data_IF_125095337722
#
_entry.id   IF_125095337722
#
_cell.length_a   1.000
_cell.length_b   1.000
_cell.length_c   1.000
_cell.angle_alpha   90.00
_cell.angle_beta   90.00
_cell.angle_gamma   90.00
#
_symmetry.space_group_name_H-M   'P 1'
#
loop_
_entity.id
_entity.type
_entity.pdbx_description
1 polymer ?
#
# COMPACT_ATOMS: atom_id res chain seq x y z
N UNK A 1 16.85 67.39 -48.43
CA UNK A 1 16.82 66.73 -48.54
C UNK A 1 16.39 66.13 -47.18
N UNK A 2 15.05 65.42 -47.23
CA UNK A 2 14.18 64.65 -46.39
C UNK A 2 14.91 63.81 -45.47
N UNK A 3 15.55 64.12 -43.76
CA UNK A 3 15.22 62.59 -42.83
C UNK A 3 14.58 62.99 -41.70
N UNK A 4 13.84 62.02 -41.17
CA UNK A 4 12.65 62.17 -40.16
C UNK A 4 13.37 61.47 -39.28
N UNK A 5 13.65 62.12 -38.30
CA UNK A 5 13.61 61.08 -37.19
C UNK A 5 12.70 61.73 -35.54
N UNK A 6 11.72 60.49 -35.57
CA UNK A 6 11.12 60.83 -34.16
C UNK A 6 11.51 59.58 -33.07
N UNK A 7 10.85 59.95 -32.35
CA UNK A 7 11.43 60.15 -30.75
C UNK A 7 12.35 58.99 -29.76
N UNK A 8 12.74 59.42 -28.37
CA UNK A 8 13.26 58.43 -27.80
C UNK A 8 12.11 58.75 -26.57
N UNK A 9 10.91 58.16 -26.21
CA UNK A 9 10.43 58.20 -25.10
C UNK A 9 11.05 57.23 -24.06
N UNK A 10 10.96 58.06 -22.92
CA UNK A 10 11.96 56.90 -21.57
C UNK A 10 10.64 55.83 -21.56
N UNK A 11 11.13 54.61 -21.17
CA UNK A 11 9.85 53.28 -20.89
C UNK A 11 10.66 53.09 -19.67
N UNK A 12 10.05 53.66 -18.50
CA UNK A 12 9.84 53.15 -16.75
C UNK A 12 9.16 51.65 -17.14
N UNK A 13 10.46 50.66 -17.32
CA UNK A 13 10.00 49.29 -16.98
C UNK A 13 9.84 49.54 -15.33
N UNK A 14 8.14 48.74 -15.30
CA UNK A 14 7.74 48.77 -13.94
C UNK A 14 8.22 46.78 -13.82
N UNK A 15 8.48 46.69 -12.61
CA UNK A 15 8.57 45.48 -12.17
C UNK A 15 7.67 44.98 -11.52
N UNK A 16 7.12 44.10 -12.39
CA UNK A 16 5.74 43.53 -11.38
C UNK A 16 5.89 42.36 -10.90
N UNK A 17 6.53 42.35 -9.68
CA UNK A 17 6.44 41.45 -8.92
C UNK A 17 5.43 40.62 -8.44
N UNK A 18 5.54 39.53 -9.37
CA UNK A 18 4.32 38.05 -8.94
C UNK A 18 4.52 37.75 -7.62
N UNK A 19 4.03 37.99 -6.83
CA UNK A 19 4.21 37.29 -5.45
C UNK A 19 3.58 35.74 -5.32
N UNK A 20 4.81 35.17 -5.59
CA UNK A 20 4.14 33.82 -5.35
C UNK A 20 4.27 33.59 -3.73
N UNK A 21 2.54 33.39 -3.95
CA UNK A 21 1.81 32.83 -2.10
C UNK A 21 2.45 31.63 -2.34
N UNK A 22 3.02 30.78 -1.45
CA UNK A 22 3.25 30.08 -1.17
C UNK A 22 2.05 29.28 -0.91
N UNK A 23 1.58 27.93 -1.81
CA UNK A 23 0.17 26.92 -1.75
C UNK A 23 0.33 26.35 -0.20
N UNK A 24 -0.46 27.08 0.15
CA UNK A 24 -0.25 25.95 1.84
C UNK A 24 -0.74 25.07 1.59
N UNK A 25 0.49 24.21 1.37
CA UNK A 25 0.05 22.76 2.19
C UNK A 25 -0.85 22.65 3.46
N UNK A 26 -2.10 22.49 3.04
CA UNK A 26 -2.98 22.07 4.23
C UNK A 26 -1.94 21.08 4.41
N UNK A 27 -1.09 20.84 5.31
CA UNK A 27 -0.89 19.14 5.85
C UNK A 27 -2.42 18.72 6.44
N UNK A 28 -2.35 17.59 5.59
CA UNK A 28 -3.73 17.08 5.23
C UNK A 28 -3.85 16.82 6.84
N UNK A 29 -5.29 17.12 7.81
CA UNK A 29 -4.88 17.06 9.23
C UNK A 29 -5.83 15.73 9.35
N UNK A 30 -5.37 14.77 9.45
CA UNK A 30 -6.21 13.24 9.57
C UNK A 30 -7.32 13.57 10.74
N UNK A 31 -8.45 13.18 10.59
CA UNK A 31 -9.92 13.53 11.22
C UNK A 31 -9.92 12.54 11.86
N UNK A 32 -9.49 12.25 13.26
CA UNK A 32 -9.67 11.14 14.72
C UNK A 32 -10.76 10.78 14.89
N UNK A 33 -10.97 9.34 14.72
CA UNK A 33 -12.35 8.63 14.85
C UNK A 33 -12.51 8.11 15.89
N UNK A 34 -13.24 9.12 16.81
CA UNK A 34 -13.79 8.43 18.30
C UNK A 34 -14.43 7.23 18.24
N UNK A 35 -15.27 6.89 17.45
CA UNK A 35 -15.85 5.47 17.03
C UNK A 35 -15.02 4.29 16.89
N UNK A 36 -14.06 5.02 16.28
CA UNK A 36 -13.01 3.66 15.67
C UNK A 36 -12.13 3.39 17.01
N UNK A 37 -12.00 4.31 18.13
CA UNK A 37 -11.24 4.33 19.41
C UNK A 37 -12.18 2.85 20.06
N UNK A 38 -13.28 3.14 19.79
CA UNK A 38 -14.49 2.34 20.43
C UNK A 38 -14.08 0.86 19.62
N UNK A 39 -13.82 0.82 18.55
CA UNK A 39 -14.17 -0.29 17.88
C UNK A 39 -12.80 -1.15 17.81
N UNK A 40 -11.36 -0.39 18.06
CA UNK A 40 -9.99 -1.18 18.68
C UNK A 40 -10.34 -1.38 20.74
N UNK A 41 -10.72 -0.48 20.93
CA UNK A 41 -11.22 -1.49 22.76
C UNK A 41 -11.85 -3.00 22.32
N UNK A 42 -13.24 -2.22 21.67
CA UNK A 42 -14.28 -3.56 21.76
C UNK A 42 -13.33 -5.19 21.52
N UNK A 43 -12.89 -5.00 20.19
CA UNK A 43 -11.63 -5.80 20.04
C UNK A 43 -10.48 -6.01 20.52
N UNK A 44 -10.05 -5.74 22.15
CA UNK A 44 -8.56 -5.66 22.99
C UNK A 44 -7.77 -5.66 21.95
N UNK A 45 -8.15 -4.53 20.94
CA UNK A 45 -6.27 -4.12 19.87
C UNK A 45 -5.92 -2.75 20.36
N UNK A 46 -4.49 -2.99 19.84
CA UNK A 46 -3.37 -2.14 20.30
C UNK A 46 -3.09 -2.02 19.30
N UNK A 47 -3.21 -0.60 18.29
CA UNK A 47 -2.91 -0.60 17.01
C UNK A 47 -3.31 0.98 16.36
N UNK A 48 -3.18 0.77 14.72
CA UNK A 48 -3.46 1.87 14.27
C UNK A 48 -4.64 1.76 12.86
N UNK A 49 -5.45 2.62 12.70
CA UNK A 49 -6.18 2.22 11.12
C UNK A 49 -6.64 3.43 10.79
N UNK A 50 -5.15 3.90 9.02
CA UNK A 50 -5.12 5.40 8.60
C UNK A 50 -6.78 4.74 7.30
N UNK A 51 -7.40 5.38 6.94
CA UNK A 51 -8.47 5.35 5.94
C UNK A 51 -8.17 6.92 5.45
N UNK A 52 -8.41 6.89 3.87
CA UNK A 52 -8.21 7.80 2.93
C UNK A 52 -9.66 7.55 2.33
N UNK A 53 -10.86 8.20 2.32
CA UNK A 53 -11.50 8.29 1.61
C UNK A 53 -11.61 9.31 0.26
N UNK A 54 -11.58 8.98 -0.70
CA UNK A 54 -11.42 10.16 -2.32
C UNK A 54 -12.99 9.61 -3.21
N UNK A 55 -14.35 9.08 -2.39
CA UNK A 55 -15.90 9.32 -3.00
C UNK A 55 -15.78 10.72 -3.33
N UNK A 56 -16.24 10.91 -4.49
CA UNK A 56 -17.00 11.85 -4.76
C UNK A 56 -16.25 13.27 -5.44
N UNK A 57 -15.60 12.50 -5.53
CA UNK A 57 -13.87 14.21 -5.51
C UNK A 57 -13.63 14.65 -4.54
N UNK A 58 -13.94 14.12 -2.92
CA UNK A 58 -13.21 15.11 -1.99
C UNK A 58 -12.62 14.22 -1.23
N UNK A 59 -11.81 14.63 -1.46
CA UNK A 59 -10.10 13.69 -0.26
C UNK A 59 -10.91 13.68 1.61
N UNK A 60 -10.89 12.87 2.21
CA UNK A 60 -11.16 12.78 3.73
C UNK A 60 -10.17 11.64 4.23
N UNK A 61 -8.86 12.34 5.18
CA UNK A 61 -8.50 11.25 5.38
C UNK A 61 -9.12 10.95 7.05
N UNK A 62 -8.79 9.59 7.58
CA UNK A 62 -9.91 9.38 8.65
C UNK A 62 -8.85 8.42 9.51
N UNK A 63 -8.43 8.48 11.01
CA UNK A 63 -7.52 7.62 11.48
C UNK A 63 -8.04 7.27 13.37
N UNK A 64 -7.69 6.54 13.45
CA UNK A 64 -7.03 5.95 14.77
C UNK A 64 -5.93 5.82 15.29
N UNK A 65 -4.82 6.20 16.12
CA UNK A 65 -3.81 6.66 16.37
C UNK A 65 -2.86 7.11 15.39
N UNK A 66 -2.80 8.48 15.09
CA UNK A 66 -2.18 8.98 13.97
C UNK A 66 -0.61 9.13 14.46
N UNK A 67 -0.16 8.94 15.52
CA UNK A 67 1.15 9.14 15.65
C UNK A 67 1.38 7.66 15.33
N UNK A 68 1.15 6.54 15.42
CA UNK A 68 1.13 5.03 15.37
C UNK A 68 1.21 4.97 13.83
N UNK A 69 0.24 6.16 13.19
CA UNK A 69 0.10 5.44 11.55
C UNK A 69 1.06 6.25 10.96
N UNK A 70 2.12 6.99 11.52
CA UNK A 70 3.39 7.34 10.71
C UNK A 70 4.52 6.56 11.40
N UNK A 71 4.70 5.43 12.34
CA UNK A 71 5.57 5.14 12.51
C UNK A 71 5.57 3.66 11.00
N UNK A 72 6.94 3.38 10.95
CA UNK A 72 7.23 2.68 10.19
C UNK A 72 7.17 0.99 10.97
N UNK A 73 6.99 -0.30 10.39
CA UNK A 73 7.39 -1.58 10.99
C UNK A 73 7.61 -2.13 9.49
N UNK A 74 7.90 -3.22 10.00
CA UNK A 74 8.00 -4.71 9.36
C UNK A 74 7.04 -4.67 8.40
N UNK A 75 6.81 -4.60 6.41
CA UNK A 75 5.52 -5.02 6.18
C UNK A 75 5.26 -6.65 6.09
N UNK A 76 5.79 -7.49 6.64
CA UNK A 76 5.66 -8.82 6.46
C UNK A 76 4.92 -9.12 5.25
N UNK A 77 3.97 -10.14 4.86
CA UNK A 77 3.29 -10.07 3.63
C UNK A 77 2.25 -9.26 2.76
N UNK A 78 2.72 -8.13 3.43
CA UNK A 78 2.26 -7.20 2.48
C UNK A 78 3.18 -6.43 1.55
N UNK A 79 4.28 -6.60 1.80
CA UNK A 79 5.28 -6.65 0.60
C UNK A 79 4.96 -7.68 -0.76
N UNK A 80 4.53 -8.32 -0.42
CA UNK A 80 3.83 -9.17 -1.25
C UNK A 80 3.47 -8.25 -2.70
N UNK A 81 2.84 -7.48 -2.65
CA UNK A 81 2.22 -6.59 -3.63
C UNK A 81 3.30 -5.97 -4.44
N UNK A 82 4.10 -4.96 -3.60
CA UNK A 82 5.72 -4.69 -4.54
C UNK A 82 5.70 -5.74 -5.75
N UNK A 83 6.83 -6.62 -4.12
CA UNK A 83 7.65 -8.18 -4.83
C UNK A 83 6.71 -8.47 -6.13
N UNK A 84 5.31 -8.63 -6.35
CA UNK A 84 5.09 -9.25 -7.63
C UNK A 84 5.27 -8.37 -8.73
N UNK A 85 5.10 -7.03 -8.59
CA UNK A 85 4.96 -6.09 -9.48
C UNK A 85 6.85 -6.05 -10.19
N UNK A 86 7.66 -6.36 -8.83
CA UNK A 86 9.00 -6.59 -9.42
C UNK A 86 9.81 -7.84 -9.90
N UNK A 87 8.91 -8.88 -10.04
CA UNK A 87 9.04 -10.16 -10.27
C UNK A 87 8.36 -10.23 -11.79
N UNK A 88 7.81 -9.48 -12.25
CA UNK A 88 6.65 -9.24 -13.84
C UNK A 88 7.70 -8.47 -14.54
N UNK A 89 8.03 -7.26 -14.21
CA UNK A 89 9.21 -6.38 -14.47
C UNK A 89 10.75 -7.04 -15.11
N UNK A 90 11.14 -7.59 -13.96
CA UNK A 90 12.14 -8.44 -14.15
C UNK A 90 12.24 -9.58 -14.86
N UNK A 91 11.09 -10.36 -15.51
CA UNK A 91 10.41 -11.08 -16.32
C UNK A 91 10.57 -12.54 -15.61
N UNK A 92 11.08 -12.32 -14.12
CA UNK A 92 10.96 -13.86 -12.86
C UNK A 92 10.00 -14.41 -13.10
N UNK A 93 8.49 -13.64 -13.22
CA UNK A 93 7.86 -14.17 -13.66
C UNK A 93 7.15 -14.06 -14.83
N UNK A 94 6.57 -14.88 -16.02
CA UNK A 94 6.04 -14.91 -17.15
C UNK A 94 4.66 -13.98 -17.01
N UNK A 95 3.49 -14.82 -16.12
CA UNK A 95 1.86 -14.33 -16.05
C UNK A 95 1.69 -14.93 -14.67
N UNK A 96 0.25 -14.86 -15.17
CA UNK A 96 -0.44 -15.70 -13.69
C UNK A 96 -0.66 -16.84 -13.84
N UNK A 97 -0.43 -17.71 -14.96
CA UNK A 97 -0.41 -18.98 -15.15
C UNK A 97 0.56 -19.31 -14.94
N UNK A 98 2.12 -18.96 -14.85
CA UNK A 98 2.94 -20.15 -14.45
C UNK A 98 2.70 -20.13 -13.10
N UNK A 99 3.42 -21.75 -13.26
CA UNK A 99 3.26 -22.41 -11.85
C UNK A 99 4.79 -22.85 -11.42
N UNK A 100 4.77 -22.97 -10.06
CA UNK A 100 5.76 -22.59 -9.20
C UNK A 100 5.95 -24.31 -8.17
N UNK A 101 6.61 -24.83 -8.86
CA UNK A 101 6.78 -26.69 -8.20
C UNK A 101 7.77 -25.72 -7.17
N UNK A 102 6.89 -26.71 -5.46
CA UNK A 102 6.93 -27.14 -4.69
C UNK A 102 8.89 -27.61 -4.77
N UNK A 103 9.35 -27.81 -3.72
CA UNK A 103 10.68 -27.76 -3.29
C UNK A 103 10.79 -29.56 -2.46
N UNK A 104 9.65 -29.99 -2.51
CA UNK A 104 9.07 -31.08 -1.62
C UNK A 104 9.67 -31.13 0.11
N UNK A 105 9.77 -29.70 0.34
CA UNK A 105 9.97 -29.46 1.59
C UNK A 105 8.80 -29.12 2.85
N UNK A 106 8.57 -29.79 3.79
CA UNK A 106 7.01 -29.71 4.05
C UNK A 106 7.53 -28.37 5.44
N UNK A 107 6.81 -27.49 5.26
CA UNK A 107 6.31 -26.43 6.21
C UNK A 107 5.27 -26.19 6.87
N UNK A 108 5.45 -25.84 7.79
CA UNK A 108 4.07 -25.36 9.15
C UNK A 108 2.61 -24.40 8.60
N UNK A 109 2.92 -24.10 7.50
CA UNK A 109 1.24 -24.23 7.01
C UNK A 109 1.14 -24.87 6.18
N UNK A 110 -0.07 -25.67 6.03
CA UNK A 110 -0.30 -26.76 4.94
C UNK A 110 -0.13 -26.64 3.78
N UNK A 111 -0.80 -25.34 3.38
CA UNK A 111 -1.06 -24.69 1.77
C UNK A 111 -0.30 -24.52 1.28
N UNK A 112 1.03 -23.78 1.78
CA UNK A 112 2.07 -23.77 1.15
C UNK A 112 2.95 -25.12 0.70
N UNK A 113 2.77 -26.61 1.14
CA UNK A 113 3.41 -27.54 0.75
C UNK A 113 2.46 -27.83 -0.84
N UNK A 114 2.65 -27.00 -1.57
CA UNK A 114 2.08 -27.46 -3.09
C UNK A 114 2.68 -26.44 -4.24
N UNK A 115 2.34 -26.93 -5.30
CA UNK A 115 2.80 -25.85 -6.29
C UNK A 115 2.01 -24.62 -6.67
N UNK A 116 2.35 -23.65 -6.65
CA UNK A 116 1.63 -22.31 -6.41
C UNK A 116 1.91 -21.42 -7.69
N UNK A 117 1.23 -20.64 -8.50
CA UNK A 117 1.00 -19.52 -9.09
C UNK A 117 0.88 -18.01 -8.34
N UNK A 118 0.80 -17.35 -8.95
CA UNK A 118 0.60 -15.64 -8.69
C UNK A 118 -0.63 -15.49 -7.24
N UNK A 119 -1.21 -16.32 -8.12
CA UNK A 119 -2.93 -16.30 -7.45
C UNK A 119 -3.05 -16.76 -6.04
N UNK A 120 -2.50 -17.97 -6.58
CA UNK A 120 -2.57 -19.18 -4.88
C UNK A 120 -1.28 -18.36 -3.90
N UNK A 121 0.06 -18.17 -4.58
CA UNK A 121 0.71 -17.27 -4.10
C UNK A 121 0.35 -16.22 -2.80
N UNK A 122 0.01 -15.29 -3.52
CA UNK A 122 -0.66 -14.38 -3.18
C UNK A 122 -1.76 -14.31 -1.90
N UNK A 123 -3.14 -14.77 -2.29
CA UNK A 123 -4.04 -15.21 -1.36
C UNK A 123 -3.51 -16.14 -0.43
N UNK A 124 -2.29 -17.13 -0.31
CA UNK A 124 -2.06 -17.76 0.65
C UNK A 124 -0.84 -17.34 1.57
N UNK A 125 -0.39 -16.68 0.99
CA UNK A 125 0.55 -15.76 2.07
C UNK A 125 2.12 -16.39 1.39
N UNK A 126 1.94 -17.56 0.37
CA UNK A 126 2.93 -18.24 0.34
C UNK A 126 4.50 -17.89 0.60
N UNK A 127 5.00 -17.82 1.43
CA UNK A 127 6.65 -17.03 1.58
C UNK A 127 8.11 -17.80 0.63
N UNK A 128 8.15 -19.03 0.68
CA UNK A 128 8.84 -20.08 -0.57
C UNK A 128 8.88 -19.06 -1.38
N UNK A 129 7.62 -18.64 -2.15
CA UNK A 129 7.32 -18.20 -3.45
C UNK A 129 8.00 -16.76 -4.06
N UNK A 130 8.06 -16.29 -2.66
CA UNK A 130 8.48 -14.83 -3.15
C UNK A 130 9.88 -14.91 -2.37
N UNK A 131 10.48 -15.82 -1.55
CA UNK A 131 11.76 -16.17 -1.44
C UNK A 131 12.90 -16.55 -3.15
N UNK A 132 12.14 -17.21 -3.75
CA UNK A 132 12.77 -17.43 -4.79
C UNK A 132 12.72 -15.86 -5.77
N UNK A 133 11.51 -15.31 -6.17
CA UNK A 133 11.89 -14.13 -6.50
C UNK A 133 12.63 -12.88 -5.69
N UNK A 134 13.11 -13.06 -4.70
CA UNK A 134 13.97 -12.38 -4.15
C UNK A 134 15.23 -12.77 -4.54
N UNK A 135 15.80 -14.08 -4.67
CA UNK A 135 16.83 -15.07 -5.44
C UNK A 135 17.09 -14.55 -6.10
N UNK A 136 16.18 -14.67 -7.81
CA UNK A 136 15.90 -14.16 -9.33
C UNK A 136 15.96 -12.80 -9.30
N UNK A 137 15.51 -12.25 -8.29
CA UNK A 137 16.03 -10.29 -8.63
C UNK A 137 17.46 -10.24 -8.23
N UNK A 138 17.54 -10.84 -7.13
CA UNK A 138 19.10 -10.21 -6.52
C UNK A 138 19.08 -9.19 -6.01
N UNK A 139 19.99 -8.95 -4.87
CA UNK A 139 20.19 -7.35 -3.85
C UNK A 139 19.99 -6.05 -4.85
N UNK A 140 20.51 -5.87 -6.02
CA UNK A 140 20.93 -5.18 -6.50
C UNK A 140 19.24 -4.12 -7.39
N UNK A 141 18.58 -4.76 -8.04
CA UNK A 141 17.48 -5.12 -8.35
C UNK A 141 16.34 -4.90 -7.03
N UNK A 142 16.20 -5.46 -6.08
CA UNK A 142 15.52 -5.35 -4.86
C UNK A 142 15.49 -3.78 -4.60
N UNK A 143 16.92 -3.52 -4.38
CA UNK A 143 17.22 -1.78 -3.91
C UNK A 143 16.43 -1.18 -4.83
N UNK A 144 17.03 -1.13 -6.43
CA UNK A 144 16.66 0.08 -7.13
C UNK A 144 14.88 0.08 -7.27
N UNK A 145 14.62 -1.47 -7.04
CA UNK A 145 12.94 -1.09 -7.49
C UNK A 145 12.81 -0.45 -6.30
N UNK A 146 12.50 -0.97 -4.81
CA UNK A 146 12.02 0.19 -3.68
C UNK A 146 12.75 1.50 -3.47
N UNK A 147 13.75 1.42 -4.07
CA UNK A 147 13.87 2.96 -4.44
C UNK A 147 13.05 3.86 -5.20
N UNK A 148 12.73 3.51 -6.43
CA UNK A 148 12.08 3.92 -7.16
C UNK A 148 10.59 3.81 -7.06
N UNK A 149 10.23 3.14 -6.19
CA UNK A 149 8.94 3.48 -5.95
C UNK A 149 8.56 4.25 -4.68
N UNK A 150 9.82 4.71 -3.76
CA UNK A 150 9.77 5.00 -2.80
C UNK A 150 9.04 4.35 -1.21
N UNK A 151 9.24 3.21 -1.56
CA UNK A 151 8.77 2.16 -0.82
C UNK A 151 9.46 2.10 0.94
N UNK A 152 8.53 2.93 2.07
CA UNK A 152 9.14 3.01 3.12
C UNK A 152 10.66 3.36 3.34
N UNK A 153 11.04 2.77 3.96
CA UNK A 153 12.90 3.08 4.29
C UNK A 153 14.12 2.30 3.23
N UNK A 154 13.32 1.67 2.00
CA UNK A 154 14.01 1.00 1.15
C UNK A 154 14.88 0.29 1.71
N UNK A 155 15.21 -0.22 2.86
CA UNK A 155 16.49 -0.84 3.44
C UNK A 155 16.40 -2.38 2.83
N UNK A 156 16.80 -3.19 2.57
CA UNK A 156 17.23 -4.86 2.35
C UNK A 156 18.08 -5.30 2.95
N UNK A 157 18.71 -4.92 3.90
CA UNK A 157 19.74 -5.23 4.97
C UNK A 157 20.64 -6.09 4.60
N UNK A 158 21.29 -7.50 5.11
CA UNK A 158 22.14 -8.20 4.39
C UNK A 158 21.21 -9.77 4.51
N UNK A 159 20.13 -9.61 4.33
CA UNK A 159 19.31 -10.67 4.26
C UNK A 159 18.24 -10.76 3.46
N UNK A 160 18.85 -11.05 2.13
CA UNK A 160 18.19 -11.17 0.78
C UNK A 160 16.70 -11.36 0.58
N UNK A 161 16.33 -13.05 1.11
CA UNK A 161 15.46 -13.70 1.45
C UNK A 161 14.52 -13.35 3.01
N UNK A 162 14.91 -12.28 3.53
CA UNK A 162 13.91 -12.22 4.82
C UNK A 162 13.94 -10.74 5.35
N UNK A 163 14.20 -9.77 4.40
CA UNK A 163 14.46 -8.28 4.88
C UNK A 163 12.82 -8.03 5.12
N UNK A 164 12.16 -8.35 4.39
CA UNK A 164 10.56 -8.18 4.70
C UNK A 164 9.75 -8.72 5.68
N UNK A 165 10.68 -10.07 6.29
CA UNK A 165 9.88 -10.34 7.30
C UNK A 165 10.53 -10.30 8.39
N UNK A 166 11.51 -9.60 8.55
CA UNK A 166 12.32 -9.56 9.94
C UNK A 166 12.63 -8.06 10.41
N UNK A 167 12.65 -7.37 11.27
CA UNK A 167 12.43 -6.54 12.02
C UNK A 167 14.29 -5.57 11.34
N UNK A 168 14.46 -4.27 11.58
CA UNK A 168 16.02 -3.63 11.70
C UNK A 168 16.42 -3.97 10.16
N UNK A 169 15.48 -4.28 9.12
CA UNK A 169 15.78 -4.21 7.28
C UNK A 169 14.53 -3.13 6.90
N UNK A 170 13.25 -3.88 6.40
CA UNK A 170 12.63 -3.39 5.30
C UNK A 170 11.31 -2.69 6.22
N UNK A 171 10.97 -1.72 6.45
CA UNK A 171 10.14 -0.86 7.62
C UNK A 171 8.96 0.28 6.44
N UNK A 172 7.87 0.24 6.48
CA UNK A 172 7.03 0.68 6.21
C UNK A 172 5.70 1.20 7.30
N UNK A 173 5.11 2.41 7.16
CA UNK A 173 4.26 3.34 7.91
C UNK A 173 2.84 3.00 6.89
N UNK A 174 2.25 3.47 7.62
CA UNK A 174 0.58 2.71 7.54
C UNK A 174 0.06 3.97 6.42
N UNK A 175 0.74 5.28 6.77
CA UNK A 175 1.07 6.54 5.76
C UNK A 175 1.34 6.13 4.26
N UNK A 176 2.42 5.59 4.19
CA UNK A 176 3.16 5.40 3.35
C UNK A 176 2.81 3.86 2.63
N UNK A 177 1.84 3.31 2.93
CA UNK A 177 1.14 1.87 2.73
C UNK A 177 -0.21 2.83 1.60
N UNK A 178 -0.50 3.70 2.47
CA UNK A 178 -1.26 4.40 1.52
C UNK A 178 -0.73 5.18 0.41
N UNK A 179 -0.08 6.16 0.47
CA UNK A 179 0.71 6.55 -1.08
C UNK A 179 1.25 5.64 -1.74
N UNK A 180 1.89 4.22 -1.19
CA UNK A 180 1.80 3.17 -2.20
C UNK A 180 1.16 2.84 -2.98
N UNK A 181 -0.41 2.36 -2.17
CA UNK A 181 -1.90 2.00 -2.88
C UNK A 181 -2.62 2.79 -3.81
N UNK A 182 -2.36 4.10 -3.02
CA UNK A 182 -3.05 5.48 -4.25
C UNK A 182 -1.93 5.01 -5.43
N UNK A 183 -0.97 5.18 -5.48
CA UNK A 183 0.02 4.79 -6.76
C UNK A 183 -0.14 3.72 -8.03
N UNK A 184 -0.49 2.82 -7.24
CA UNK A 184 -0.63 1.04 -7.89
C UNK A 184 -1.95 1.89 -8.11
N UNK A 185 -3.13 2.17 -7.49
CA UNK A 185 -4.44 2.49 -8.04
C UNK A 185 -4.26 3.27 -9.59
N UNK A 186 -4.32 4.15 -9.22
CA UNK A 186 -3.78 5.02 -10.27
C UNK A 186 -3.07 4.73 -11.79
N UNK A 187 -2.18 3.32 -11.92
CA UNK A 187 -1.30 3.30 -12.46
C UNK A 187 -0.08 3.96 -12.57
N UNK A 188 0.53 4.87 -11.54
CA UNK A 188 1.39 5.86 -11.63
C UNK A 188 2.87 5.12 -10.95
N UNK A 189 2.55 3.86 -10.60
CA UNK A 189 3.87 3.70 -10.62
C UNK A 189 4.79 3.24 -11.98
N UNK A 190 6.10 2.85 -11.52
CA UNK A 190 7.38 2.89 -12.92
C UNK A 190 7.22 1.68 -13.80
N UNK A 191 6.38 0.97 -13.38
CA UNK A 191 5.46 -0.42 -14.34
C UNK A 191 5.02 -0.65 -15.03
N UNK A 192 4.60 -1.10 -16.01
CA UNK A 192 3.76 -1.06 -16.88
C UNK A 192 2.77 -1.34 -16.79
N UNK A 193 1.73 -1.03 -17.56
CA UNK A 193 0.36 -0.25 -17.12
C UNK A 193 -0.32 -2.29 -16.53
N UNK A 194 0.24 -3.02 -17.38
CA UNK A 194 -0.61 -4.79 -17.45
C UNK A 194 -0.18 -5.42 -16.02
N UNK A 195 0.84 -4.87 -15.49
CA UNK A 195 1.19 -5.57 -14.63
C UNK A 195 0.42 -4.97 -13.82
N UNK A 196 0.53 -4.23 -13.20
CA UNK A 196 -0.40 -3.26 -11.97
C UNK A 196 -1.54 -3.36 -12.07
N UNK A 197 -2.13 -3.44 -13.30
CA UNK A 197 -3.61 -4.07 -13.49
C UNK A 197 -3.57 -5.81 -12.81
N UNK A 198 -2.88 -6.99 -13.20
CA UNK A 198 -2.86 -7.80 -12.81
C UNK A 198 -2.18 -8.10 -11.61
N UNK A 199 -1.77 -7.39 -11.04
CA UNK A 199 -1.45 -6.78 -9.02
C UNK A 199 -2.55 -6.77 -8.69
N UNK A 200 -3.34 -5.63 -9.00
CA UNK A 200 -4.90 -5.13 -8.61
C UNK A 200 -5.62 -6.38 -8.48
N UNK A 201 -5.70 -7.05 -9.64
CA UNK A 201 -6.71 -8.28 -9.96
C UNK A 201 -6.55 -9.74 -8.46
N UNK A 202 -4.93 -9.75 -8.82
CA UNK A 202 -4.85 -10.58 -7.57
C UNK A 202 -5.14 -10.27 -6.35
N UNK A 203 -5.38 -9.00 -5.60
CA UNK A 203 -5.74 -8.20 -4.90
C UNK A 203 -7.11 -8.18 -3.96
N UNK A 204 -7.97 -9.19 -5.25
CA UNK A 204 -9.59 -9.41 -4.97
C UNK A 204 -9.79 -10.31 -3.87
N UNK A 205 -10.64 -9.79 -2.93
CA UNK A 205 -10.31 -10.55 -1.44
C UNK A 205 -12.01 -10.83 -1.41
N UNK A 206 -12.88 -9.85 -1.90
CA UNK A 206 -14.24 -9.75 -1.84
C UNK A 206 -15.18 -9.08 -3.22
N UNK A 207 -16.41 -9.01 -3.21
CA UNK A 207 -16.92 -8.66 -4.33
C UNK A 207 -18.40 -8.38 -3.83
N UNK A 208 -19.19 -7.49 -4.53
CA UNK A 208 -20.32 -7.22 -4.45
C UNK A 208 -21.25 -6.25 -5.65
N UNK A 209 -22.45 -5.70 -5.70
CA UNK A 209 -22.73 -5.49 -6.77
C UNK A 209 -22.33 -3.97 -7.65
N UNK A 210 -22.04 -2.90 -6.32
CA UNK A 210 -21.16 -1.73 -6.45
C UNK A 210 -20.22 -1.53 -5.24
N UNK A 211 -19.31 -2.74 -5.31
CA UNK A 211 -18.05 -2.17 -4.53
C UNK A 211 -17.23 -3.79 -5.27
N UNK A 212 -15.73 -3.36 -4.94
CA UNK A 212 -14.48 -4.49 -4.64
C UNK A 212 -14.13 -4.43 -3.99
N UNK A 213 -13.85 -5.08 -3.09
CA UNK A 213 -12.76 -5.09 -1.94
C UNK A 213 -10.87 -5.97 -2.38
N UNK A 214 -10.17 -5.20 -2.85
CA UNK A 214 -8.89 -5.75 -2.55
C UNK A 214 -8.39 -5.17 -1.79
N UNK A 215 -7.40 -6.21 -1.18
CA UNK A 215 -6.36 -6.13 0.13
C UNK A 215 -5.29 -7.25 0.22
N UNK A 216 -3.86 -7.16 0.96
CA UNK A 216 -3.62 -7.78 1.63
C UNK A 216 -3.10 -7.97 3.04
N UNK A 217 -3.05 -9.19 3.57
CA UNK A 217 -2.94 -9.34 5.11
C UNK A 217 -1.06 -9.31 4.83
N UNK A 218 -0.59 -9.11 6.27
CA UNK A 218 0.92 -9.35 6.59
C UNK A 218 0.67 -9.84 8.28
N UNK A 219 1.60 -10.44 8.42
CA UNK A 219 1.61 -11.15 9.83
C UNK A 219 3.20 -11.51 10.62
N UNK A 220 3.87 -10.69 11.23
CA UNK A 220 5.21 -11.30 11.56
C UNK A 220 5.35 -11.89 12.96
N UNK A 221 4.02 -12.79 13.40
CA UNK A 221 3.86 -13.20 14.58
C UNK A 221 3.58 -12.71 15.95
N UNK A 222 3.83 -11.24 15.66
CA UNK A 222 3.77 -10.11 16.87
C UNK A 222 2.99 -8.79 16.27
N UNK A 223 3.48 -8.49 15.22
CA UNK A 223 2.78 -7.36 14.41
C UNK A 223 1.53 -8.01 13.18
N UNK A 224 0.39 -7.64 13.02
CA UNK A 224 -0.41 -7.82 12.09
C UNK A 224 -1.19 -6.46 11.08
N UNK A 225 -0.56 -6.40 9.83
CA UNK A 225 -1.11 -5.80 9.01
C UNK A 225 -2.50 -6.25 8.34
N UNK A 226 -3.70 -5.33 7.76
CA UNK A 226 -4.05 -5.56 6.64
C UNK A 226 -4.49 -3.86 5.91
N UNK A 227 -4.15 -3.94 4.68
CA UNK A 227 -3.93 -2.96 3.54
C UNK A 227 -4.50 -3.28 2.52
N UNK A 228 -5.14 -2.12 1.84
CA UNK A 228 -5.77 -2.35 0.68
C UNK A 228 -7.17 -1.07 0.36
N UNK A 229 -8.04 -1.18 -0.33
CA UNK A 229 -8.73 -0.26 -0.86
C UNK A 229 -10.62 -0.94 -0.96
N UNK A 230 -11.50 -0.45 -0.86
CA UNK A 230 -12.34 -0.75 -1.58
C UNK A 230 -12.84 -0.30 -2.43
N UNK A 231 -12.91 -0.48 -4.02
CA UNK A 231 -13.80 0.48 -5.35
C UNK A 231 -14.80 0.01 -5.14
N UNK A 232 -15.53 1.53 -5.13
CA UNK A 232 -16.85 1.52 -5.56
C UNK A 232 -17.11 2.89 -7.00
N UNK A 233 -18.41 2.46 -7.41
CA UNK A 233 -18.83 3.47 -8.33
C UNK A 233 -18.70 4.96 -8.23
N UNK A 234 -18.22 5.49 -6.76
CA UNK A 234 -18.23 7.26 -6.35
C UNK A 234 -16.52 7.32 -6.33
N UNK A 235 -15.61 6.55 -5.93
CA UNK A 235 -14.50 5.99 -5.84
C UNK A 235 -14.20 5.46 -4.92
N UNK A 236 -12.58 5.13 -4.94
CA UNK A 236 -11.93 4.46 -3.96
C UNK A 236 -12.18 4.87 -2.55
N UNK A 237 -11.93 3.62 -1.42
CA UNK A 237 -11.34 4.17 0.15
C UNK A 237 -10.36 3.26 0.33
N UNK A 238 -9.05 4.10 0.63
CA UNK A 238 -8.34 3.24 0.72
C UNK A 238 -7.63 3.14 2.28
N UNK A 239 -7.20 2.02 2.66
CA UNK A 239 -6.85 1.50 3.89
C UNK A 239 -5.66 1.10 4.45
N UNK A 240 -5.08 1.36 5.52
CA UNK A 240 -3.37 0.79 6.09
C UNK A 240 -4.13 0.36 7.15
N UNK A 241 -4.03 -0.62 8.31
CA UNK A 241 -4.76 -0.94 9.42
C UNK A 241 -2.87 -1.86 9.63
N UNK A 242 -2.16 -1.43 11.14
CA UNK A 242 -1.37 -2.41 11.92
C UNK A 242 -2.14 -2.58 13.07
N UNK A 243 -1.69 -3.61 13.95
CA UNK A 243 -1.69 -3.88 15.28
C UNK A 243 -0.93 -4.95 15.98
N UNK A 244 -1.08 -4.75 17.45
CA UNK A 244 -0.29 -5.60 18.09
C UNK A 244 -0.70 -7.10 17.89
N UNK A 245 -0.08 -8.18 17.63
CA UNK A 245 -1.14 -9.37 18.11
C UNK A 245 -0.32 -10.62 19.15
N UNK A 246 -0.68 -9.84 20.20
CA UNK A 246 0.10 -10.90 21.59
C UNK A 246 -0.77 -12.48 21.90
N UNK A 247 -1.83 -12.75 21.54
CA UNK A 247 -2.49 -13.81 21.21
C UNK A 247 -1.95 -14.45 19.91
N UNK A 248 -0.90 -14.20 19.18
CA UNK A 248 -0.50 -14.59 18.01
C UNK A 248 -2.03 -14.79 16.88
N UNK A 249 -2.37 -16.37 16.37
CA UNK A 249 -3.32 -16.69 15.54
C UNK A 249 -4.51 -16.40 16.00
N UNK A 250 -4.64 -15.99 17.51
CA UNK A 250 -6.02 -15.69 18.14
C UNK A 250 -6.48 -14.35 17.67
N UNK A 251 -5.35 -13.32 16.94
CA UNK A 251 -5.98 -12.12 17.01
C UNK A 251 -5.68 -11.84 15.33
N UNK A 252 -5.61 -12.82 14.52
CA UNK A 252 -5.76 -12.73 13.40
C UNK A 252 -6.50 -12.01 12.52
N UNK A 253 -8.42 -12.71 12.92
CA UNK A 253 -9.45 -12.60 12.38
C UNK A 253 -9.43 -10.65 12.70
N UNK A 254 -9.32 -10.22 13.99
CA UNK A 254 -9.19 -8.92 13.70
C UNK A 254 -9.03 -8.00 13.42
N UNK A 255 -7.98 -8.03 12.32
CA UNK A 255 -7.59 -6.78 11.17
C UNK A 255 -8.54 -6.89 10.12
N UNK A 256 -9.07 -8.07 9.74
CA UNK A 256 -10.11 -7.70 8.81
C UNK A 256 -11.35 -7.55 9.37
N UNK A 257 -11.77 -7.94 10.91
CA UNK A 257 -13.32 -7.72 11.47
C UNK A 257 -13.22 -5.47 11.88
N UNK A 258 -12.14 -5.49 12.39
CA UNK A 258 -11.70 -3.80 13.11
C UNK A 258 -11.97 -3.14 11.23
N UNK A 259 -11.49 -3.20 10.30
CA UNK A 259 -11.44 -2.09 9.36
C UNK A 259 -12.87 -2.38 8.97
N UNK A 260 -13.33 -3.90 8.41
CA UNK A 260 -15.00 -4.13 8.28
C UNK A 260 -15.89 -3.25 8.91
N UNK A 261 -15.30 -3.19 10.21
CA UNK A 261 -16.74 -2.45 11.43
C UNK A 261 -16.62 -0.95 10.78
N UNK A 262 -15.25 -0.22 10.77
CA UNK A 262 -14.78 0.95 10.38
C UNK A 262 -14.89 1.14 9.32
N UNK A 263 -15.43 0.51 8.16
CA UNK A 263 -15.46 0.99 6.56
C UNK A 263 -16.83 1.05 6.77
N UNK A 264 -17.70 0.03 7.49
CA UNK A 264 -18.87 0.47 7.87
C UNK A 264 -19.68 1.76 8.43
N UNK A 265 -19.03 2.54 9.02
CA UNK A 265 -19.64 3.21 10.05
C UNK A 265 -19.20 4.68 8.69
N UNK A 266 -18.54 4.14 7.84
CA UNK A 266 -18.38 5.45 6.48
C UNK A 266 -19.42 4.79 5.66
N UNK A 267 -19.87 4.10 5.74
CA UNK A 267 -20.58 3.41 4.38
C UNK A 267 -19.91 3.16 2.77
N UNK A 268 -18.57 2.65 3.34
CA UNK A 268 -17.87 2.17 2.41
C UNK A 268 -18.18 0.90 1.97
N UNK A 269 -18.32 -0.02 2.95
CA UNK A 269 -18.85 -1.82 3.12
C UNK A 269 -20.07 -1.70 3.11
N UNK A 270 -20.96 -2.65 2.55
CA UNK A 270 -22.68 -3.01 3.26
C UNK A 270 -22.28 -3.26 4.64
N UNK A 271 -23.16 -2.93 5.27
CA UNK A 271 -24.25 -3.60 6.50
C UNK A 271 -24.22 -5.04 6.29
N UNK A 272 -24.00 -5.75 7.71
CA UNK A 272 -24.15 -7.10 7.55
C UNK A 272 -25.32 -7.63 7.25
N UNK A 273 -26.13 -8.98 6.44
CA UNK A 273 -26.96 -9.18 6.33
C UNK A 273 -27.23 -10.06 7.77
#
# INVERSE_FOLDING_TARGET
MTLKTIPIKSLVAGALLLALTPLSAIAETWQERADWHEIFRANEASGTLLVVDKRDGAATAMVHDGERARQRFVPASTFKIPHTLFALDAGVVEDEFQVFAWDGVERDFPQWNADHDLRSGMRLSVVWLYQHFARELGEERERDYLEAIDYGNADIGDRLEHFWLEEDMLEISAEEQIEFLERLYRNELPFDEADQRLVKDLMIVGAGNDWILRGKTGWTGQLGWWVGWVERPSGPVFFALNMETPNRMADLPKRQGIVAEALRTIEALPAED
#
